data_IF_873677937659
#
_entry.id   IF_873677937659
#
_cell.length_a   1.000
_cell.length_b   1.000
_cell.length_c   1.000
_cell.angle_alpha   90.00
_cell.angle_beta   90.00
_cell.angle_gamma   90.00
#
_symmetry.space_group_name_H-M   'P 1'
#
loop_
_entity.id
_entity.type
_entity.pdbx_description
1 polymer ?
#
# COMPACT_ATOMS: atom_id res chain seq x y z
N UNK A 1 29.85 40.06 -38.02
CA UNK A 1 31.13 39.70 -38.34
C UNK A 1 31.51 37.90 -37.69
N UNK A 2 30.64 36.78 -38.10
CA UNK A 2 30.89 36.82 -39.63
C UNK A 2 31.90 36.37 -39.83
N UNK A 3 32.41 35.27 -39.53
CA UNK A 3 33.91 34.40 -40.63
C UNK A 3 33.53 33.38 -41.08
N UNK A 4 33.12 33.67 -42.59
CA UNK A 4 32.85 32.73 -43.55
C UNK A 4 34.53 32.65 -44.39
N UNK A 5 35.08 31.64 -44.06
CA UNK A 5 36.32 30.90 -45.02
C UNK A 5 36.10 29.71 -46.17
N UNK A 6 35.56 29.83 -46.87
CA UNK A 6 36.65 29.77 -48.33
C UNK A 6 36.55 28.26 -48.89
N UNK A 7 35.28 28.21 -49.79
CA UNK A 7 35.68 27.64 -51.20
C UNK A 7 36.70 26.78 -51.70
N UNK A 8 36.46 25.43 -51.66
CA UNK A 8 37.14 24.68 -52.56
C UNK A 8 36.07 24.38 -53.55
N UNK A 9 36.44 25.26 -55.05
CA UNK A 9 36.31 25.26 -55.97
C UNK A 9 37.33 24.87 -56.98
N UNK A 10 36.81 23.53 -57.74
CA UNK A 10 38.28 22.98 -58.87
C UNK A 10 38.13 21.72 -58.51
N UNK A 11 37.17 20.89 -59.65
CA UNK A 11 37.57 20.16 -60.35
C UNK A 11 36.27 19.66 -61.22
N UNK A 12 35.09 20.02 -61.80
CA UNK A 12 34.56 19.48 -62.68
C UNK A 12 34.94 19.73 -64.32
N UNK A 13 36.13 18.90 -64.69
CA UNK A 13 36.52 18.23 -65.75
C UNK A 13 35.96 17.44 -66.58
N UNK A 14 34.66 17.43 -67.11
CA UNK A 14 33.58 16.60 -67.50
C UNK A 14 34.28 15.39 -68.36
N UNK A 15 33.43 14.21 -68.13
CA UNK A 15 33.20 13.27 -69.14
C UNK A 15 31.65 12.86 -68.79
N UNK A 16 31.10 12.72 -70.40
CA UNK A 16 29.67 12.46 -70.32
C UNK A 16 29.96 10.91 -70.42
N UNK A 17 29.13 10.39 -69.35
CA UNK A 17 29.00 9.11 -69.17
C UNK A 17 27.87 9.01 -68.73
N UNK A 18 26.90 9.16 -69.39
CA UNK A 18 25.09 8.58 -69.21
C UNK A 18 24.88 7.68 -68.71
N UNK A 19 25.29 6.59 -67.70
CA UNK A 19 24.85 6.04 -67.30
C UNK A 19 24.05 5.97 -66.02
N UNK A 20 22.73 6.15 -66.78
CA UNK A 20 21.70 5.98 -66.10
C UNK A 20 21.68 4.82 -65.19
N UNK A 21 22.28 4.70 -64.01
CA UNK A 21 21.87 3.78 -63.38
C UNK A 21 20.29 3.68 -62.70
N UNK A 22 19.80 3.04 -63.50
CA UNK A 22 18.11 2.75 -62.85
C UNK A 22 18.55 2.09 -61.42
N UNK A 23 17.64 3.45 -60.43
CA UNK A 23 17.32 1.98 -59.24
C UNK A 23 16.87 0.88 -59.33
N UNK A 24 17.78 -0.09 -59.49
CA UNK A 24 17.35 -1.28 -58.84
C UNK A 24 16.90 -0.45 -57.57
N UNK A 25 16.19 -0.95 -57.41
CA UNK A 25 15.74 -1.39 -55.57
C UNK A 25 15.94 -1.53 -55.15
N UNK A 26 16.82 -1.83 -54.33
CA UNK A 26 17.68 -2.38 -53.17
C UNK A 26 17.16 -3.66 -52.81
N UNK A 27 16.70 -4.77 -53.56
CA UNK A 27 15.66 -5.93 -53.35
C UNK A 27 16.51 -6.42 -52.00
N UNK A 28 16.51 -6.04 -50.55
CA UNK A 28 16.48 -6.79 -49.71
C UNK A 28 16.28 -8.04 -49.09
N UNK A 29 17.08 -8.76 -49.30
CA UNK A 29 16.80 -10.18 -49.47
C UNK A 29 15.39 -10.37 -47.66
N UNK A 30 14.46 -10.53 -48.22
CA UNK A 30 13.44 -10.79 -46.72
C UNK A 30 14.04 -11.08 -45.34
N UNK A 31 15.38 -12.33 -45.19
CA UNK A 31 15.80 -12.78 -44.77
C UNK A 31 16.85 -11.66 -43.72
N UNK A 32 17.73 -11.01 -44.47
CA UNK A 32 18.21 -9.65 -43.98
C UNK A 32 17.46 -8.63 -43.35
N UNK A 33 16.44 -8.74 -44.06
CA UNK A 33 15.56 -7.74 -43.68
C UNK A 33 14.66 -7.96 -41.92
N UNK A 34 14.54 -8.93 -41.93
CA UNK A 34 13.74 -9.80 -40.98
C UNK A 34 15.05 -9.92 -39.65
N UNK A 35 16.19 -9.82 -40.01
CA UNK A 35 17.26 -9.67 -38.82
C UNK A 35 17.63 -8.44 -38.90
N UNK A 36 17.75 -7.43 -39.62
CA UNK A 36 17.87 -6.55 -38.91
C UNK A 36 16.44 -5.50 -38.03
N UNK A 37 15.22 -6.55 -38.48
CA UNK A 37 14.86 -5.89 -37.75
C UNK A 37 14.41 -6.87 -36.31
N UNK A 38 14.76 -8.26 -36.32
CA UNK A 38 14.78 -9.06 -34.86
C UNK A 38 16.32 -7.90 -34.11
N UNK A 39 17.18 -7.68 -34.83
CA UNK A 39 18.31 -6.95 -34.10
C UNK A 39 17.80 -5.50 -33.53
N UNK A 40 17.13 -4.48 -34.03
CA UNK A 40 16.95 -3.56 -34.03
C UNK A 40 16.01 -3.20 -32.74
N UNK A 41 15.06 -4.78 -32.72
CA UNK A 41 14.26 -4.76 -31.53
C UNK A 41 14.84 -5.32 -30.18
N UNK A 42 15.69 -6.44 -30.25
CA UNK A 42 16.98 -6.79 -29.28
C UNK A 42 17.63 -5.33 -28.26
N UNK A 43 17.98 -4.30 -29.87
CA UNK A 43 18.58 -3.25 -28.93
C UNK A 43 17.50 -2.14 -28.40
N UNK A 44 16.13 -2.24 -28.80
CA UNK A 44 15.50 -1.50 -28.03
C UNK A 44 14.98 -2.30 -26.62
N UNK A 45 14.48 -3.04 -26.55
CA UNK A 45 14.60 -4.38 -25.37
C UNK A 45 15.76 -3.59 -24.56
N UNK A 46 16.76 -3.82 -24.96
CA UNK A 46 18.54 -3.98 -24.22
C UNK A 46 18.04 -2.60 -23.49
N UNK A 47 18.00 -1.19 -23.99
CA UNK A 47 18.02 0.00 -23.93
C UNK A 47 16.70 0.04 -23.07
N UNK A 48 15.44 -0.27 -23.01
CA UNK A 48 14.72 -0.49 -21.99
C UNK A 48 14.93 -1.39 -20.91
N UNK A 49 15.91 -2.35 -20.44
CA UNK A 49 16.14 -2.99 -19.78
C UNK A 49 16.81 -1.81 -18.86
N UNK A 50 18.15 -1.76 -19.98
CA UNK A 50 19.07 -0.90 -18.77
C UNK A 50 18.37 0.71 -18.06
N UNK A 51 17.40 0.79 -18.66
CA UNK A 51 16.96 2.43 -18.39
C UNK A 51 16.31 1.74 -17.13
N UNK A 52 15.52 0.30 -16.67
CA UNK A 52 14.38 -0.09 -15.61
C UNK A 52 15.50 -0.58 -14.94
N UNK A 53 16.68 -1.08 -14.76
CA UNK A 53 17.58 -1.23 -13.81
C UNK A 53 18.08 0.09 -13.59
N UNK A 54 18.49 0.94 -13.55
CA UNK A 54 19.41 1.92 -13.52
C UNK A 54 17.74 2.73 -12.51
N UNK A 55 16.67 3.12 -12.47
CA UNK A 55 15.51 3.10 -12.03
C UNK A 55 15.57 2.26 -10.58
N UNK A 56 15.85 0.99 -10.93
CA UNK A 56 15.88 0.23 -9.67
C UNK A 56 17.29 0.41 -8.98
N UNK A 57 18.07 0.74 -9.19
CA UNK A 57 19.40 0.91 -8.16
C UNK A 57 19.19 2.76 -7.98
N UNK A 58 18.51 3.36 -8.67
CA UNK A 58 17.60 4.71 -7.94
C UNK A 58 17.12 4.76 -7.04
N UNK A 59 15.89 3.58 -6.96
CA UNK A 59 15.08 3.06 -6.23
C UNK A 59 15.95 2.81 -4.26
N UNK A 60 16.66 2.02 -5.07
CA UNK A 60 17.26 1.37 -3.60
C UNK A 60 17.76 1.90 -3.00
N UNK A 61 18.57 2.80 -3.49
CA UNK A 61 20.13 3.97 -3.08
C UNK A 61 19.03 5.06 -2.26
N UNK A 62 17.58 5.43 -2.73
CA UNK A 62 16.59 6.55 -1.63
C UNK A 62 16.46 5.88 -0.56
N UNK A 63 15.92 4.59 -0.61
CA UNK A 63 15.64 3.98 0.67
C UNK A 63 16.39 3.74 1.78
N UNK A 64 17.81 3.21 1.13
CA UNK A 64 18.55 3.01 1.95
C UNK A 64 19.15 4.68 2.77
N UNK A 65 19.05 5.89 1.56
CA UNK A 65 19.68 7.30 2.02
C UNK A 65 18.55 7.26 3.21
N UNK A 66 17.41 7.05 3.26
CA UNK A 66 16.32 7.72 3.70
C UNK A 66 16.68 6.91 5.21
N UNK A 67 16.28 5.66 5.30
CA UNK A 67 15.87 4.40 6.54
C UNK A 67 17.22 3.27 6.39
N UNK A 68 18.34 3.76 6.18
CA UNK A 68 18.99 2.47 5.95
C UNK A 68 19.04 1.46 5.55
N UNK A 69 19.45 0.39 5.54
CA UNK A 69 19.47 -1.06 4.87
C UNK A 69 18.29 -1.82 6.17
N UNK A 70 17.42 -2.83 5.57
CA UNK A 70 16.52 -2.88 6.41
C UNK A 70 17.73 -4.05 7.87
N UNK A 71 17.32 -4.52 9.02
CA UNK A 71 17.99 -5.12 9.79
C UNK A 71 16.68 -5.66 11.05
N UNK A 72 15.66 -6.14 10.07
CA UNK A 72 15.17 -6.48 11.04
C UNK A 72 14.06 -6.01 11.61
N UNK A 73 14.23 -4.74 12.10
CA UNK A 73 13.15 -3.94 13.04
C UNK A 73 12.62 -2.86 12.62
N UNK A 74 11.45 -2.34 13.00
CA UNK A 74 10.35 -1.45 12.29
C UNK A 74 10.01 -1.50 11.07
N UNK A 75 9.42 -2.89 10.94
CA UNK A 75 9.04 -3.68 9.52
C UNK A 75 7.98 -2.61 9.04
N UNK A 76 6.96 -2.15 9.82
CA UNK A 76 6.10 -1.07 9.47
C UNK A 76 6.10 0.05 8.35
N UNK A 77 7.17 1.04 9.43
CA UNK A 77 7.63 2.07 9.15
C UNK A 77 8.58 1.87 7.55
N UNK A 78 9.66 0.64 7.32
CA UNK A 78 10.30 0.13 6.85
C UNK A 78 9.63 0.06 5.09
N UNK A 79 8.79 -0.77 5.54
CA UNK A 79 7.37 -1.10 4.13
C UNK A 79 6.90 -0.04 3.48
N UNK A 80 6.50 0.77 4.43
CA UNK A 80 5.41 2.28 3.73
C UNK A 80 7.17 2.82 3.02
N UNK A 81 8.17 3.28 3.60
CA UNK A 81 9.02 3.98 2.97
C UNK A 81 9.57 3.02 1.58
N UNK A 82 9.77 1.83 1.64
CA UNK A 82 9.91 1.04 0.49
C UNK A 82 8.88 1.08 -0.67
N UNK A 83 7.96 0.88 -0.85
CA UNK A 83 6.99 0.88 -1.63
C UNK A 83 6.52 2.10 -1.88
N UNK A 84 6.74 3.24 -0.94
CA UNK A 84 6.27 4.30 -1.60
C UNK A 84 8.16 4.86 -2.63
N UNK A 85 8.94 4.45 -2.33
CA UNK A 85 10.38 4.86 -3.25
C UNK A 85 10.17 3.80 -4.50
N UNK A 86 9.48 2.78 -3.96
CA UNK A 86 9.84 1.97 -5.42
C UNK A 86 8.21 2.53 -6.64
N UNK A 87 7.49 2.67 -6.03
CA UNK A 87 5.89 3.54 -6.80
C UNK A 87 6.71 4.58 -7.34
N UNK A 88 7.33 5.18 -6.57
CA UNK A 88 7.88 6.73 -7.09
C UNK A 88 8.82 6.72 -8.40
N UNK A 89 9.44 5.08 -8.87
CA UNK A 89 10.56 5.03 -9.40
C UNK A 89 9.88 4.30 -10.57
N UNK A 90 8.77 4.01 -10.73
CA UNK A 90 8.01 3.38 -11.43
C UNK A 90 8.32 1.29 -11.32
N UNK A 91 8.87 1.14 -10.33
CA UNK A 91 9.13 0.12 -10.40
C UNK A 91 7.75 -0.93 -9.97
N UNK A 92 7.90 -2.08 -10.91
CA UNK A 92 6.49 -2.96 -11.15
C UNK A 92 6.61 -3.95 -9.82
N UNK A 93 5.81 -4.56 -9.35
CA UNK A 93 5.40 -4.89 -8.24
C UNK A 93 6.75 -6.69 -7.94
N UNK A 94 6.43 -7.32 -9.39
CA UNK A 94 7.62 -8.67 -9.54
C UNK A 94 9.08 -7.84 -8.91
N UNK A 95 9.12 -6.71 -9.46
CA UNK A 95 10.46 -6.02 -9.54
C UNK A 95 10.60 -5.85 -7.61
N UNK A 96 9.69 -5.32 -6.97
CA UNK A 96 9.37 -4.90 -5.75
C UNK A 96 10.08 -5.89 -5.13
N UNK A 97 9.61 -7.17 -5.15
CA UNK A 97 9.94 -8.43 -4.23
C UNK A 97 11.35 -8.33 -4.11
N UNK A 98 11.57 -8.95 -5.72
CA UNK A 98 12.76 -9.19 -5.71
C UNK A 98 13.98 -8.25 -5.58
N UNK A 99 14.03 -7.29 -5.62
CA UNK A 99 15.16 -5.77 -4.86
C UNK A 99 14.90 -5.94 -3.09
N UNK A 100 14.21 -6.18 -2.64
CA UNK A 100 13.79 -6.14 -1.15
C UNK A 100 15.08 -6.65 -0.50
N UNK A 101 15.44 -7.91 -0.96
CA UNK A 101 16.78 -8.66 -0.52
C UNK A 101 17.57 -7.68 -0.56
N UNK A 102 18.06 -7.06 -1.20
CA UNK A 102 19.32 -5.82 -1.84
C UNK A 102 19.39 -4.89 -1.15
N UNK A 103 17.80 -4.54 -0.49
CA UNK A 103 17.82 -3.21 0.61
C UNK A 103 18.02 -3.82 2.02
N UNK A 104 18.25 -5.45 2.44
CA UNK A 104 18.56 -5.58 3.54
C UNK A 104 19.92 -5.87 4.09
N UNK A 105 19.78 -6.28 5.31
CA UNK A 105 21.62 -6.83 5.60
C UNK A 105 21.84 -7.92 5.14
N UNK A 106 23.28 -8.40 5.48
CA UNK A 106 23.80 -9.78 5.11
C UNK A 106 23.00 -10.79 6.10
N UNK A 107 22.91 -10.54 7.36
CA UNK A 107 22.75 -11.37 8.59
C UNK A 107 21.15 -12.17 7.95
N UNK A 108 20.03 -11.32 7.85
CA UNK A 108 18.79 -11.64 7.71
C UNK A 108 18.49 -12.32 5.77
N UNK A 109 19.10 -11.33 5.09
CA UNK A 109 19.17 -11.77 3.56
C UNK A 109 18.45 -12.87 3.54
N UNK A 110 19.03 -13.96 3.87
CA UNK A 110 18.74 -15.60 3.49
C UNK A 110 17.53 -15.94 3.71
N UNK A 111 16.96 -15.34 5.45
CA UNK A 111 15.54 -15.53 5.80
C UNK A 111 14.75 -14.42 5.41
N UNK A 112 15.07 -13.25 4.19
CA UNK A 112 14.37 -12.97 3.75
C UNK A 112 13.81 -13.83 1.85
N UNK A 113 15.04 -14.50 1.76
CA UNK A 113 14.91 -15.03 0.29
C UNK A 113 13.66 -16.15 0.64
N UNK A 114 13.76 -16.70 1.60
CA UNK A 114 12.89 -17.60 2.52
C UNK A 114 11.30 -17.81 2.00
N UNK A 115 11.32 -16.34 2.71
CA UNK A 115 10.06 -15.69 2.31
C UNK A 115 9.80 -15.49 0.81
N UNK A 116 10.40 -14.85 0.38
CA UNK A 116 10.01 -13.92 -1.18
C UNK A 116 9.49 -15.92 -1.71
N UNK A 117 10.47 -17.05 -2.14
CA UNK A 117 10.49 -18.34 -2.54
C UNK A 117 8.71 -18.57 -1.76
N UNK A 118 7.81 -18.37 -1.09
CA UNK A 118 6.70 -18.69 -0.42
C UNK A 118 5.67 -17.88 -0.91
N UNK A 119 6.14 -16.79 -1.62
CA UNK A 119 4.85 -15.62 -1.49
C UNK A 119 4.76 -15.47 -3.16
N UNK A 120 5.10 -16.28 -4.03
CA UNK A 120 4.85 -16.84 -5.43
C UNK A 120 5.02 -15.38 -6.48
N UNK A 121 5.80 -14.28 -6.08
CA UNK A 121 5.77 -13.03 -6.51
C UNK A 121 5.16 -12.14 -6.28
N UNK A 122 3.88 -12.24 -5.19
CA UNK A 122 2.95 -11.78 -4.99
C UNK A 122 3.28 -10.44 -4.14
N UNK A 123 3.41 -9.36 -4.57
CA UNK A 123 3.96 -8.04 -3.40
C UNK A 123 3.04 -8.25 -2.02
N UNK A 124 1.79 -8.15 -2.35
CA UNK A 124 0.86 -8.46 -1.10
C UNK A 124 0.92 -9.53 -0.26
N UNK A 125 1.03 -10.72 -0.92
CA UNK A 125 1.54 -11.75 0.08
C UNK A 125 2.72 -11.64 0.99
N UNK A 126 4.11 -11.38 0.13
CA UNK A 126 4.82 -10.72 0.48
C UNK A 126 5.49 -9.95 1.43
N UNK A 127 4.51 -8.62 1.65
CA UNK A 127 4.43 -7.67 2.58
C UNK A 127 3.84 -8.23 4.09
N UNK A 128 2.49 -8.91 3.88
CA UNK A 128 1.87 -9.38 5.09
C UNK A 128 3.25 -11.09 5.42
N UNK A 129 3.82 -11.30 4.79
CA UNK A 129 4.34 -12.24 5.54
C UNK A 129 5.87 -11.73 6.29
N UNK A 130 6.18 -10.66 5.60
CA UNK A 130 7.14 -9.83 6.54
C UNK A 130 7.03 -9.08 7.54
N UNK A 131 5.79 -8.38 7.74
CA UNK A 131 4.78 -7.85 8.71
C UNK A 131 4.58 -9.27 10.00
N UNK A 132 4.05 -10.23 9.50
CA UNK A 132 3.79 -11.31 10.13
C UNK A 132 5.53 -11.68 11.46
N UNK A 133 6.39 -12.23 10.72
CA UNK A 133 7.63 -12.36 10.90
C UNK A 133 8.24 -11.47 11.83
N UNK A 134 8.41 -10.09 10.80
CA UNK A 134 9.04 -9.00 11.61
C UNK A 134 8.13 -7.98 12.91
N UNK A 135 7.57 -8.29 13.26
CA UNK A 135 6.04 -7.74 13.86
C UNK A 135 6.49 -7.83 15.60
N UNK A 136 7.38 -8.66 15.64
CA UNK A 136 8.20 -8.61 17.40
C UNK A 136 9.13 -7.20 17.53
N UNK A 137 9.70 -7.33 16.46
CA UNK A 137 10.81 -6.06 16.75
C UNK A 137 10.53 -4.31 15.97
N UNK A 138 8.88 -4.12 15.77
CA UNK A 138 8.48 -3.13 15.31
C UNK A 138 7.91 -2.01 16.17
N UNK A 139 8.37 -0.74 16.18
CA UNK A 139 8.58 -0.05 17.43
C UNK A 139 7.15 0.82 17.03
N UNK A 140 6.67 0.60 15.40
CA UNK A 140 5.37 1.05 15.09
C UNK A 140 4.23 0.11 15.92
N UNK A 141 4.21 -1.21 16.35
CA UNK A 141 3.27 -1.55 16.27
C UNK A 141 2.92 -1.67 17.36
N UNK A 142 1.18 -1.92 17.35
CA UNK A 142 0.69 -1.79 18.55
C UNK A 142 0.79 -2.93 19.57
N UNK A 143 1.55 -2.84 20.84
CA UNK A 143 1.28 -4.02 21.05
C UNK A 143 0.75 -4.36 22.19
N UNK A 144 0.11 -5.59 22.28
CA UNK A 144 -0.75 -5.79 23.57
C UNK A 144 -0.84 -5.01 24.45
N UNK A 145 -0.07 -4.52 25.20
CA UNK A 145 0.29 -3.49 25.93
C UNK A 145 -0.40 -2.10 25.58
N UNK A 146 0.17 -1.43 24.38
CA UNK A 146 -0.24 0.13 24.23
C UNK A 146 -1.92 -0.42 23.94
N UNK A 147 -2.16 -1.19 23.32
CA UNK A 147 -4.25 -1.82 22.80
C UNK A 147 -4.48 -1.51 23.93
N UNK A 148 -4.11 -2.23 25.37
CA UNK A 148 -4.94 -2.05 26.68
C UNK A 148 -4.81 -0.80 27.41
N UNK A 149 -3.44 -0.20 27.43
CA UNK A 149 -3.25 0.99 27.49
C UNK A 149 -4.33 2.56 27.13
N UNK A 150 -4.21 1.81 25.63
CA UNK A 150 -5.40 2.93 24.67
C UNK A 150 -6.53 2.76 25.35
N UNK A 151 -6.97 1.22 25.87
CA UNK A 151 -8.57 0.78 25.80
C UNK A 151 -9.16 1.82 27.38
N UNK A 152 -7.61 1.60 28.94
CA UNK A 152 -7.64 1.96 30.15
C UNK A 152 -7.54 3.43 29.83
N UNK A 153 -7.67 3.94 28.73
CA UNK A 153 -7.51 5.35 29.07
C UNK A 153 -8.94 6.26 28.88
N UNK A 154 -9.25 7.31 30.04
CA UNK A 154 -10.61 7.54 30.51
C UNK A 154 -10.88 8.43 29.11
N UNK A 155 -12.14 9.04 28.90
CA UNK A 155 -12.31 10.14 28.45
C UNK A 155 -11.90 10.64 27.10
N UNK A 156 -11.95 9.45 25.95
CA UNK A 156 -12.18 9.35 24.48
C UNK A 156 -13.06 10.44 23.61
N UNK A 157 -13.75 10.63 24.38
CA UNK A 157 -14.62 11.57 23.90
C UNK A 157 -14.96 11.17 22.00
N UNK A 158 -15.36 9.61 21.85
CA UNK A 158 -15.30 9.43 20.81
C UNK A 158 -17.05 8.94 20.73
N UNK A 159 -17.86 8.86 19.39
CA UNK A 159 -18.98 8.71 19.21
C UNK A 159 -19.03 6.74 19.00
N UNK A 160 -20.21 6.25 19.59
CA UNK A 160 -20.06 4.64 19.39
C UNK A 160 -19.45 3.85 17.87
N UNK A 161 -19.91 5.07 16.76
CA UNK A 161 -19.10 4.80 15.53
C UNK A 161 -17.73 4.35 15.13
N UNK A 162 -17.37 5.50 15.99
CA UNK A 162 -16.00 5.94 15.90
C UNK A 162 -15.12 5.13 17.09
N UNK A 163 -15.70 4.96 17.67
CA UNK A 163 -15.20 3.80 18.71
C UNK A 163 -15.10 2.53 18.28
N UNK A 164 -15.75 2.12 17.85
CA UNK A 164 -15.47 0.63 17.11
C UNK A 164 -14.46 0.50 15.86
N UNK A 165 -14.30 2.14 15.06
CA UNK A 165 -13.41 1.84 13.97
C UNK A 165 -12.52 2.02 14.62
N UNK A 166 -11.89 2.96 15.18
CA UNK A 166 -10.44 2.87 15.84
C UNK A 166 -10.12 1.25 16.84
N UNK A 167 -11.52 0.78 17.89
CA UNK A 167 -10.80 -0.51 18.26
C UNK A 167 -10.27 -1.36 17.20
N UNK A 168 -11.56 -1.41 16.25
CA UNK A 168 -10.89 -2.64 14.87
C UNK A 168 -9.55 -2.39 14.33
N UNK A 169 -9.34 -0.74 14.04
CA UNK A 169 -8.11 -0.78 13.35
C UNK A 169 -7.12 -0.65 14.72
N UNK A 170 -6.64 -0.56 15.56
CA UNK A 170 -5.88 -0.98 16.94
C UNK A 170 -5.81 -2.83 17.08
N UNK A 171 -7.12 -3.29 17.10
CA UNK A 171 -7.29 -4.55 16.89
C UNK A 171 -6.37 -5.42 16.07
N UNK A 172 -6.73 -4.66 14.73
CA UNK A 172 -6.32 -5.15 13.54
C UNK A 172 -4.32 -5.40 13.39
N UNK A 173 -3.99 -4.35 14.50
CA UNK A 173 -2.60 -4.13 14.06
C UNK A 173 -1.80 -4.76 15.23
N UNK A 174 -2.52 -5.57 16.06
CA UNK A 174 -1.84 -6.50 17.34
C UNK A 174 -1.64 -7.61 16.05
N UNK A 175 -0.74 -8.65 16.74
CA UNK A 175 0.11 -10.14 16.27
C UNK A 175 -0.88 -11.04 16.43
N UNK A 176 -0.75 -11.99 15.67
CA UNK A 176 -1.81 -13.24 15.39
C UNK A 176 -1.39 -13.79 16.64
N UNK A 177 -0.33 -13.67 18.09
CA UNK A 177 -0.84 -14.43 18.87
C UNK A 177 -1.18 -13.37 19.94
N UNK A 178 -0.88 -12.33 19.99
CA UNK A 178 -1.68 -11.54 20.70
C UNK A 178 -3.39 -11.55 20.63
N UNK A 179 -3.70 -11.55 19.58
CA UNK A 179 -4.83 -11.79 18.98
C UNK A 179 -5.97 -12.67 19.72
N UNK A 180 -5.13 -13.77 19.29
CA UNK A 180 -5.79 -15.30 20.10
C UNK A 180 -5.93 -15.09 21.41
N UNK A 181 -5.11 -14.33 22.38
CA UNK A 181 -4.73 -14.22 23.39
C UNK A 181 -6.48 -13.06 24.54
N UNK A 182 -6.47 -12.07 22.87
CA UNK A 182 -7.63 -11.49 23.63
C UNK A 182 -8.89 -11.55 23.30
N UNK A 183 -9.00 -12.90 21.86
CA UNK A 183 -10.14 -13.01 21.15
C UNK A 183 -11.45 -13.61 22.07
N UNK A 184 -11.10 -14.50 23.22
CA UNK A 184 -12.34 -14.38 24.57
C UNK A 184 -12.53 -13.01 24.78
N UNK A 185 -12.29 -12.06 25.24
CA UNK A 185 -12.35 -10.92 25.88
C UNK A 185 -12.82 -9.70 25.05
N UNK A 186 -13.10 -10.07 23.72
CA UNK A 186 -12.98 -8.79 22.75
C UNK A 186 -14.20 -8.22 22.78
N UNK A 187 -15.13 -8.33 23.15
CA UNK A 187 -16.13 -7.92 23.89
C UNK A 187 -16.44 -6.77 24.88
N UNK A 188 -15.70 -7.72 25.90
CA UNK A 188 -15.72 -6.70 27.25
C UNK A 188 -14.55 -5.68 26.63
N UNK A 189 -13.76 -5.97 26.18
CA UNK A 189 -12.31 -4.69 25.62
C UNK A 189 -12.89 -3.67 25.28
N UNK A 190 -13.93 -3.93 24.41
CA UNK A 190 -14.72 -3.22 23.59
C UNK A 190 -15.43 -2.24 24.71
N UNK A 191 -16.14 -2.79 25.33
CA UNK A 191 -17.38 -2.00 26.20
C UNK A 191 -16.13 -1.18 27.72
N UNK A 192 -14.64 -1.98 28.25
CA UNK A 192 -14.14 -1.06 29.28
C UNK A 192 -13.13 0.06 28.11
N UNK A 193 -13.13 0.30 26.58
CA UNK A 193 -13.02 1.37 25.86
C UNK A 193 -14.04 2.20 25.76
N UNK A 194 -15.05 2.09 26.03
CA UNK A 194 -16.40 2.90 26.00
C UNK A 194 -16.00 4.12 26.91
N UNK A 195 -16.45 5.44 26.91
CA UNK A 195 -16.75 6.08 27.94
C UNK A 195 -18.14 5.99 28.82
N UNK A 196 -17.99 5.92 30.18
CA UNK A 196 -19.61 5.77 31.56
C UNK A 196 -20.73 5.63 30.42
N UNK A 197 -20.81 7.55 29.71
CA UNK A 197 -22.21 7.45 29.10
C UNK A 197 -22.70 6.00 28.05
N UNK A 198 -21.18 5.77 27.05
CA UNK A 198 -21.57 4.76 25.98
C UNK A 198 -21.54 3.31 26.64
N UNK A 199 -20.90 3.43 27.82
CA UNK A 199 -21.01 2.00 28.55
C UNK A 199 -22.53 1.68 28.83
N UNK A 200 -23.10 2.41 29.41
CA UNK A 200 -24.73 2.48 29.91
C UNK A 200 -25.60 2.44 28.84
N UNK A 201 -25.50 2.86 27.63
CA UNK A 201 -26.17 2.55 26.37
C UNK A 201 -25.68 1.67 25.85
N UNK A 202 -24.86 0.58 25.96
CA UNK A 202 -24.15 -0.14 25.04
C UNK A 202 -24.20 -1.54 25.69
N UNK A 203 -24.00 -1.74 27.17
CA UNK A 203 -24.21 -2.98 27.79
C UNK A 203 -25.55 -3.61 27.87
N UNK A 204 -26.84 -2.90 28.00
CA UNK A 204 -28.30 -2.93 28.06
C UNK A 204 -28.43 -4.24 26.08
N UNK A 205 -27.89 -3.29 25.55
CA UNK A 205 -27.82 -3.64 24.01
C UNK A 205 -27.25 -5.14 23.58
N UNK A 206 -26.38 -5.73 24.61
CA UNK A 206 -25.55 -6.77 24.67
C UNK A 206 -25.91 -7.77 25.88
N UNK A 207 -26.49 -7.60 26.66
CA UNK A 207 -27.53 -7.98 27.28
C UNK A 207 -28.67 -8.65 27.26
N UNK A 208 -29.35 -8.09 26.02
CA UNK A 208 -30.39 -8.86 25.77
C UNK A 208 -30.57 -9.90 24.57
N UNK A 209 -29.50 -10.74 24.78
CA UNK A 209 -29.58 -12.02 24.00
C UNK A 209 -28.83 -13.64 24.77
N UNK A 210 -28.89 -13.47 25.83
CA UNK A 210 -28.66 -14.72 26.45
C UNK A 210 -30.23 -15.50 26.84
N UNK A 211 -30.35 -16.33 26.39
CA UNK A 211 -31.24 -17.30 26.63
C UNK A 211 -30.48 -19.02 25.67
N UNK A 212 -30.22 -19.69 26.36
CA UNK A 212 -29.59 -21.07 25.86
C UNK A 212 -28.18 -21.05 25.15
N UNK A 213 -27.46 -21.08 26.48
CA UNK A 213 -25.67 -22.11 26.20
C UNK A 213 -24.83 -20.93 26.31
N UNK A 214 -23.95 -20.17 27.36
CA UNK A 214 -23.06 -20.15 27.00
C UNK A 214 -22.31 -19.04 26.12
N UNK A 215 -22.40 -17.67 26.71
CA UNK A 215 -21.30 -16.56 26.32
C UNK A 215 -20.50 -16.46 24.58
N UNK A 216 -22.19 -16.23 23.95
CA UNK A 216 -21.84 -15.89 22.37
C UNK A 216 -21.24 -14.38 22.73
N UNK A 217 -20.24 -14.09 22.95
CA UNK A 217 -19.65 -13.21 22.62
C UNK A 217 -19.22 -12.70 21.26
N UNK A 218 -20.33 -12.82 20.54
CA UNK A 218 -20.02 -12.45 18.58
C UNK A 218 -20.47 -11.24 18.87
N UNK A 219 -18.47 -11.08 18.01
CA UNK A 219 -18.35 -9.77 17.56
C UNK A 219 -19.58 -8.71 16.76
N UNK A 220 -20.31 -9.84 16.29
CA UNK A 220 -21.47 -8.97 15.07
C UNK A 220 -22.24 -8.30 15.97
N UNK A 221 -22.56 -8.88 17.28
CA UNK A 221 -23.84 -8.05 18.38
C UNK A 221 -23.21 -6.51 18.72
N UNK A 222 -21.86 -6.30 19.01
CA UNK A 222 -21.06 -5.06 19.15
C UNK A 222 -21.67 -4.49 17.80
N UNK A 223 -21.19 -4.92 16.28
CA UNK A 223 -21.49 -4.18 15.50
C UNK A 223 -23.04 -3.35 14.91
N UNK A 224 -24.16 -4.22 15.60
CA UNK A 224 -25.54 -4.36 15.64
C UNK A 224 -25.61 -3.31 16.55
N UNK A 225 -25.15 -3.54 17.79
CA UNK A 225 -25.37 -2.70 18.75
C UNK A 225 -25.24 -1.00 18.89
N UNK A 226 -24.22 -0.91 17.58
CA UNK A 226 -23.33 0.26 17.23
C UNK A 226 -24.26 1.14 16.51
N UNK A 227 -24.82 -0.03 15.36
CA UNK A 227 -25.59 0.41 14.34
C UNK A 227 -27.07 1.32 14.58
N UNK A 228 -27.44 0.46 15.88
CA UNK A 228 -28.67 0.87 16.64
C UNK A 228 -28.34 2.52 17.04
N UNK A 229 -27.68 2.25 18.09
CA UNK A 229 -27.28 4.10 18.31
C UNK A 229 -26.98 4.43 17.49
N UNK A 230 -26.28 4.68 16.62
CA UNK A 230 -25.95 5.34 15.62
C UNK A 230 -27.59 5.70 14.65
N UNK A 231 -28.61 5.06 14.68
CA UNK A 231 -30.01 5.21 14.37
C UNK A 231 -30.86 6.25 15.05
N UNK A 232 -30.55 6.17 16.67
CA UNK A 232 -31.06 6.38 17.57
C UNK A 232 -30.76 7.85 17.27
N UNK A 233 -29.72 8.54 17.29
CA UNK A 233 -28.94 9.53 17.34
C UNK A 233 -29.39 10.18 16.30
N UNK A 234 -29.65 9.70 14.93
CA UNK A 234 -30.01 10.60 14.00
C UNK A 234 -31.65 10.88 13.81
N UNK A 235 -32.17 9.70 15.04
CA UNK A 235 -33.59 9.86 14.45
C UNK A 235 -34.02 11.52 16.01
N UNK A 236 -33.13 11.58 17.20
CA UNK A 236 -33.36 12.32 18.00
C UNK A 236 -33.22 13.62 17.09
N UNK A 237 -31.87 13.59 16.22
CA UNK A 237 -31.62 15.25 16.02
C UNK A 237 -32.55 15.71 14.88
N UNK A 238 -33.34 15.04 14.13
CA UNK A 238 -34.47 14.93 13.35
C UNK A 238 -35.85 15.73 14.18
N UNK A 239 -35.90 15.25 15.36
CA UNK A 239 -37.31 15.46 15.94
C UNK A 239 -36.93 16.76 17.32
N UNK A 240 -35.75 17.39 16.80
CA UNK A 240 -34.81 18.42 17.65
C UNK A 240 -35.28 19.73 17.05
N UNK A 241 -35.17 19.79 15.52
CA UNK A 241 -36.14 21.25 14.92
C UNK A 241 -37.01 21.52 14.74
N UNK A 242 -37.64 22.58 14.81
CA UNK A 242 -38.47 23.19 15.48
C UNK A 242 -39.73 23.69 14.11
N UNK A 243 -40.54 22.57 13.88
CA UNK A 243 -41.29 22.71 12.79
C UNK A 243 -41.24 24.07 12.77
N UNK A 244 -41.17 24.96 11.63
CA UNK A 244 -41.27 25.92 11.65
C UNK A 244 -42.94 25.84 11.26
N UNK A 245 -43.82 26.43 11.77
CA UNK A 245 -45.79 26.39 11.49
C UNK A 245 -45.72 27.77 10.53
N UNK A 246 -45.62 27.36 9.15
CA UNK A 246 -46.53 28.27 8.32
C UNK A 246 -47.57 28.38 8.98
N UNK A 247 -47.55 30.01 9.27
CA UNK A 247 -48.95 30.59 10.14
C UNK A 247 -50.16 30.77 8.14
N UNK A 248 -51.51 30.02 8.48
CA UNK A 248 -52.43 30.34 7.34
C UNK A 248 -52.34 32.02 7.23
N UNK A 249 -52.66 32.20 5.55
CA UNK A 249 -52.85 33.36 5.37
C UNK A 249 -54.22 33.54 5.55
N UNK A 250 -54.62 34.71 6.67
CA UNK A 250 -55.89 35.19 7.01
C UNK A 250 -56.46 35.86 5.26
N UNK A 251 -57.84 36.08 5.20
CA UNK A 251 -58.22 35.96 3.74
C UNK A 251 -58.21 37.17 2.68
#
# INVERSE_FOLDING_TARGET
MENENKNFEGFLGGVSGRESSKGQGMYMDPSIASLFQAFSLSMLQQQSNDRKEALATKALQAVVNKIDQFDGRNISRYLKCYVREMELNRIYEKKMVALFGLATIPEIRDHITSITDRCGNSLEDFLHALKDEYFLEDADCVTKKLFLGWIEWPNKNLQATELLREFKRQYSQLSKVEKLTLESNKVDLFLQAADGELQEKLEPLLEGKEEDEGLTTKWKNVEDAVGLLTKKERRKDRSNTPKTVQAPKAP
#
